data_IF_510100240970
#
_entry.id   IF_510100240970
#
_cell.length_a   1.000
_cell.length_b   1.000
_cell.length_c   1.000
_cell.angle_alpha   90.00
_cell.angle_beta   90.00
_cell.angle_gamma   90.00
#
_symmetry.space_group_name_H-M   'P 1'
#
loop_
_entity.id
_entity.type
_entity.pdbx_description
1 polymer ?
#
# COMPACT_ATOMS: atom_id res chain seq x y z
N UNK A 1 11.60 -19.84 -4.12
CA UNK A 1 10.17 -19.50 -4.57
C UNK A 1 10.39 -18.11 -5.11
N UNK A 2 10.18 -18.19 -6.71
CA UNK A 2 10.38 -16.82 -7.45
C UNK A 2 8.88 -15.83 -7.08
N UNK A 3 9.08 -14.52 -7.29
CA UNK A 3 8.04 -13.33 -7.07
C UNK A 3 7.49 -13.75 -8.44
N UNK A 4 5.95 -13.68 -7.84
CA UNK A 4 4.90 -14.24 -8.29
C UNK A 4 4.26 -15.81 -7.72
N UNK A 5 4.96 -16.20 -7.56
CA UNK A 5 4.59 -17.36 -6.66
C UNK A 5 5.08 -17.78 -4.92
N UNK A 6 5.53 -16.55 -4.30
CA UNK A 6 5.77 -16.31 -2.96
C UNK A 6 4.56 -16.82 -1.93
N UNK A 7 4.79 -17.37 -1.00
CA UNK A 7 4.06 -17.40 0.57
C UNK A 7 2.93 -16.41 0.23
N UNK A 8 4.05 -15.43 0.38
CA UNK A 8 3.08 -14.26 1.10
C UNK A 8 1.82 -14.03 -0.18
N UNK A 9 2.13 -14.18 -1.65
CA UNK A 9 1.25 -13.85 -2.53
C UNK A 9 0.01 -15.14 -2.99
N UNK A 10 0.50 -16.29 -2.44
CA UNK A 10 -0.73 -17.17 -2.74
C UNK A 10 -1.25 -17.74 -1.37
N UNK A 11 -0.64 -17.01 -0.48
CA UNK A 11 -1.53 -17.16 1.50
C UNK A 11 -1.01 -15.83 1.92
N UNK A 12 -1.89 -14.60 1.52
CA UNK A 12 -1.62 -13.32 1.81
C UNK A 12 -1.69 -12.87 3.13
N UNK A 13 -2.69 -14.42 4.16
CA UNK A 13 -2.93 -14.68 5.24
C UNK A 13 -2.29 -14.84 6.30
N UNK A 14 -0.96 -15.58 6.12
CA UNK A 14 -0.40 -16.13 6.32
C UNK A 14 0.44 -14.89 7.20
N UNK A 15 0.71 -15.28 8.56
CA UNK A 15 1.29 -14.50 9.41
C UNK A 15 2.63 -14.71 9.81
N UNK A 16 3.00 -16.22 9.72
CA UNK A 16 4.22 -16.81 10.20
C UNK A 16 4.37 -17.70 9.22
N UNK A 17 5.93 -18.19 8.84
CA UNK A 17 6.18 -18.85 7.88
C UNK A 17 7.65 -19.37 8.40
N UNK A 18 7.98 -20.44 8.86
CA UNK A 18 9.19 -21.46 9.05
C UNK A 18 9.44 -21.98 7.76
N UNK A 19 10.80 -21.07 7.52
CA UNK A 19 11.64 -21.42 6.17
C UNK A 19 13.10 -21.61 6.50
N UNK A 20 13.94 -21.79 5.21
CA UNK A 20 15.55 -21.53 5.31
C UNK A 20 15.86 -20.63 4.61
N UNK A 21 17.09 -19.90 5.37
CA UNK A 21 18.01 -19.34 4.75
C UNK A 21 18.85 -19.76 3.57
N UNK A 22 18.87 -18.99 1.88
CA UNK A 22 19.43 -19.38 0.77
C UNK A 22 20.60 -18.75 1.07
N UNK A 23 20.73 -17.97 1.16
CA UNK A 23 22.11 -17.05 1.07
C UNK A 23 22.04 -15.35 2.39
N UNK A 24 22.60 -15.13 2.95
CA UNK A 24 22.73 -13.80 3.25
C UNK A 24 24.29 -12.95 3.16
N UNK A 25 24.30 -12.38 3.08
CA UNK A 25 25.71 -11.45 2.87
C UNK A 25 25.23 -9.86 3.07
N UNK A 26 26.55 -9.45 4.59
CA UNK A 26 26.12 -7.94 4.58
C UNK A 26 26.53 -6.97 3.55
N UNK A 27 25.18 -6.14 3.69
CA UNK A 27 24.86 -4.94 2.47
C UNK A 27 26.00 -4.09 2.84
N UNK A 28 25.56 -3.34 4.28
CA UNK A 28 25.98 -1.76 4.49
C UNK A 28 26.25 -1.77 6.12
N UNK A 29 26.97 -0.92 6.89
CA UNK A 29 26.93 -0.40 8.12
C UNK A 29 25.41 0.09 8.58
N UNK A 30 24.53 0.05 9.16
CA UNK A 30 23.64 1.01 10.08
C UNK A 30 24.19 2.17 11.31
N UNK A 31 23.94 2.80 10.54
CA UNK A 31 24.85 4.23 12.06
C UNK A 31 24.35 3.78 12.90
N UNK A 32 25.62 3.47 13.99
CA UNK A 32 25.28 3.57 15.48
C UNK A 32 24.87 2.32 15.71
N UNK A 33 23.90 1.50 15.06
CA UNK A 33 23.16 0.50 15.97
C UNK A 33 23.98 -0.86 15.44
N UNK A 34 24.31 -1.57 14.59
CA UNK A 34 24.33 -2.97 13.51
C UNK A 34 25.21 -2.46 12.45
N UNK A 35 24.69 -3.77 11.99
CA UNK A 35 24.86 -4.01 9.82
C UNK A 35 23.32 -4.27 9.23
N UNK A 36 23.21 -4.10 8.30
CA UNK A 36 22.38 -4.25 7.47
C UNK A 36 22.60 -5.09 6.23
N UNK A 37 21.72 -6.64 6.32
CA UNK A 37 22.33 -7.94 5.64
C UNK A 37 21.15 -7.92 4.31
N UNK A 38 21.63 -8.35 3.10
CA UNK A 38 21.12 -9.03 2.24
C UNK A 38 20.38 -10.41 2.40
N UNK A 39 19.22 -10.86 2.82
CA UNK A 39 18.63 -11.98 3.26
C UNK A 39 17.61 -12.67 2.46
N UNK A 40 18.14 -13.44 1.72
CA UNK A 40 17.39 -14.66 0.85
C UNK A 40 16.57 -15.70 1.44
N UNK A 41 15.73 -16.33 1.80
CA UNK A 41 15.07 -17.14 1.80
C UNK A 41 14.71 -18.34 0.97
N UNK A 42 14.23 -19.50 0.82
CA UNK A 42 13.68 -20.03 0.10
C UNK A 42 12.57 -19.77 -0.49
N UNK A 43 11.47 -19.47 0.65
CA UNK A 43 10.39 -18.91 0.32
C UNK A 43 10.14 -17.49 1.73
N UNK A 44 9.04 -16.95 1.76
CA UNK A 44 9.08 -15.72 2.29
C UNK A 44 7.49 -15.68 2.38
N UNK A 45 7.21 -15.15 3.50
CA UNK A 45 5.72 -14.23 3.25
C UNK A 45 6.13 -12.71 3.87
N UNK A 46 7.28 -11.88 3.31
CA UNK A 46 7.32 -11.10 3.39
C UNK A 46 7.46 -10.41 1.85
N UNK A 47 6.33 -9.68 1.30
CA UNK A 47 6.32 -8.89 0.01
C UNK A 47 7.14 -8.16 0.11
N UNK A 48 8.43 -8.62 -1.33
CA UNK A 48 9.24 -7.77 -1.60
C UNK A 48 8.35 -6.12 -2.43
N UNK A 49 8.11 -4.91 -2.52
CA UNK A 49 8.24 -4.00 -2.76
C UNK A 49 7.88 -4.33 -4.57
N UNK A 50 6.84 -4.09 -5.08
CA UNK A 50 6.19 -4.14 -6.87
C UNK A 50 5.05 -3.55 -7.18
N UNK A 51 4.90 -2.59 -7.86
CA UNK A 51 3.59 -2.56 -8.76
C UNK A 51 2.55 -1.40 -8.00
N UNK A 52 3.48 -0.27 -7.13
CA UNK A 52 3.20 0.57 -6.52
C UNK A 52 2.52 0.12 -4.95
N UNK A 53 2.43 -1.44 -4.86
CA UNK A 53 2.46 -1.39 -3.05
C UNK A 53 4.20 -1.61 -2.48
N UNK A 54 3.96 -0.78 -1.43
CA UNK A 54 5.22 -0.50 -0.48
C UNK A 54 5.67 -2.60 0.04
N UNK A 55 6.98 -2.25 0.30
CA UNK A 55 7.59 -3.59 1.23
C UNK A 55 6.76 -3.94 2.18
N UNK A 56 6.43 -5.23 2.76
CA UNK A 56 6.30 -5.63 4.19
C UNK A 56 7.91 -5.25 5.37
N UNK A 57 7.43 -5.32 6.54
CA UNK A 57 8.19 -5.45 7.13
C UNK A 57 7.99 -6.53 7.90
N UNK A 58 8.89 -6.99 9.20
CA UNK A 58 8.78 -7.85 9.96
C UNK A 58 9.86 -8.41 10.94
N UNK A 59 9.68 -9.73 11.53
CA UNK A 59 10.65 -10.47 12.20
C UNK A 59 11.39 -11.58 11.29
N UNK A 60 12.43 -11.88 11.64
CA UNK A 60 13.40 -13.20 11.39
C UNK A 60 13.79 -13.23 12.79
N UNK A 61 13.43 -14.85 13.07
CA UNK A 61 13.45 -15.26 14.46
C UNK A 61 14.28 -16.96 13.93
N UNK A 62 15.85 -16.70 14.77
CA UNK A 62 16.30 -17.51 14.90
C UNK A 62 15.86 -18.76 15.25
N UNK A 63 16.23 -20.37 14.97
CA UNK A 63 15.75 -20.77 16.11
C UNK A 63 17.56 -21.71 16.93
N UNK A 64 18.69 -21.50 16.10
CA UNK A 64 19.83 -21.23 16.78
C UNK A 64 20.12 -20.03 17.89
N UNK A 65 20.61 -20.70 18.94
CA UNK A 65 21.46 -19.67 20.06
C UNK A 65 22.84 -19.71 19.87
N UNK A 66 23.13 -18.19 20.33
CA UNK A 66 24.79 -18.56 20.67
C UNK A 66 25.09 -17.81 22.43
N UNK A 67 26.57 -18.56 22.18
CA UNK A 67 26.96 -18.07 24.03
C UNK A 67 25.65 -17.89 24.87
N UNK A 68 24.78 -19.01 25.18
CA UNK A 68 24.16 -18.59 26.28
C UNK A 68 23.16 -17.93 26.04
N UNK A 69 22.95 -17.22 24.96
CA UNK A 69 22.07 -16.02 24.80
C UNK A 69 19.87 -16.46 24.11
N UNK A 70 19.42 -16.55 24.53
CA UNK A 70 18.01 -16.63 24.10
C UNK A 70 18.37 -16.46 22.66
N UNK A 71 17.05 -17.06 21.82
CA UNK A 71 16.73 -17.14 20.03
C UNK A 71 16.58 -16.16 20.05
N UNK A 72 17.91 -14.87 19.05
CA UNK A 72 17.71 -13.78 18.55
C UNK A 72 16.46 -13.65 17.40
N UNK A 73 16.27 -12.42 17.89
CA UNK A 73 14.71 -11.89 16.87
C UNK A 73 15.29 -10.77 16.02
N UNK A 74 15.71 -10.60 14.52
CA UNK A 74 15.83 -9.95 13.66
C UNK A 74 14.81 -8.88 13.33
N UNK A 75 15.13 -7.93 12.71
CA UNK A 75 14.36 -7.06 12.19
C UNK A 75 14.29 -6.93 10.68
N UNK A 76 13.52 -7.02 9.93
CA UNK A 76 13.43 -7.27 8.27
C UNK A 76 13.07 -5.29 8.13
N UNK A 77 13.79 -4.80 7.91
CA UNK A 77 13.47 -3.22 7.53
C UNK A 77 12.82 -2.91 6.50
N UNK A 78 12.83 -3.99 5.36
CA UNK A 78 12.12 -3.92 3.54
C UNK A 78 12.58 -5.13 2.95
N UNK A 79 12.25 -5.29 2.13
CA UNK A 79 12.49 -5.75 1.23
C UNK A 79 12.29 -5.93 -0.20
N UNK A 80 13.30 -5.84 -1.39
CA UNK A 80 12.57 -5.82 -2.40
C UNK A 80 13.14 -6.66 -3.45
N UNK A 81 12.82 -6.66 -5.05
CA UNK A 81 12.73 -7.72 -5.97
C UNK A 81 14.00 -7.59 -7.03
N UNK A 82 15.22 -8.30 -6.42
CA UNK A 82 16.34 -8.90 -7.66
C UNK A 82 16.14 -9.70 -8.66
N UNK A 83 15.22 -9.47 -10.06
CA UNK A 83 15.16 -10.35 -11.03
C UNK A 83 13.66 -11.02 -10.66
N UNK A 84 13.98 -12.11 -10.28
CA UNK A 84 13.10 -13.25 -9.51
C UNK A 84 12.93 -13.74 -7.82
N UNK A 85 14.05 -12.68 -7.23
CA UNK A 85 14.34 -13.05 -5.94
C UNK A 85 13.71 -11.92 -5.57
N UNK A 86 13.12 -12.47 -3.68
CA UNK A 86 12.51 -11.23 -2.63
C UNK A 86 14.60 -11.16 -2.08
N UNK A 87 14.27 -10.32 -2.08
CA UNK A 87 15.58 -9.80 -1.45
C UNK A 87 15.22 -8.86 0.30
N UNK A 88 15.62 -9.48 1.38
CA UNK A 88 15.32 -8.66 2.74
C UNK A 88 16.41 -8.16 2.95
N UNK A 89 16.11 -6.54 3.58
CA UNK A 89 17.06 -6.02 4.20
C UNK A 89 16.67 -5.99 6.02
N UNK A 90 17.89 -7.05 6.20
CA UNK A 90 17.78 -7.16 7.69
C UNK A 90 18.82 -6.70 8.83
N UNK A 91 18.47 -5.77 9.99
CA UNK A 91 18.83 -4.97 10.65
C UNK A 91 19.58 -6.16 11.61
N UNK A 92 21.11 -6.30 11.74
CA UNK A 92 21.80 -7.33 12.49
C UNK A 92 22.24 -6.40 13.61
N UNK A 93 21.84 -6.26 15.04
CA UNK A 93 22.64 -5.65 16.20
C UNK A 93 24.09 -6.47 16.39
N UNK A 94 24.34 -5.01 16.72
CA UNK A 94 25.72 -5.35 17.01
C UNK A 94 25.73 -6.46 18.27
N UNK A 95 27.10 -7.09 18.21
CA UNK A 95 27.49 -8.09 18.78
C UNK A 95 26.40 -9.88 18.67
N UNK A 96 25.46 -9.96 17.56
CA UNK A 96 24.59 -10.55 17.06
C UNK A 96 25.91 -11.71 16.23
N UNK A 97 26.71 -12.68 15.96
CA UNK A 97 27.58 -13.90 14.98
C UNK A 97 26.32 -14.03 13.66
N UNK A 98 25.77 -13.12 12.98
CA UNK A 98 24.78 -13.21 11.75
C UNK A 98 25.70 -14.36 10.85
N UNK A 99 26.77 -14.33 10.59
CA UNK A 99 28.03 -15.15 9.55
C UNK A 99 27.52 -16.27 9.84
N UNK A 100 26.88 -16.91 10.83
CA UNK A 100 27.04 -18.26 11.58
C UNK A 100 25.73 -18.50 11.94
N UNK A 101 24.99 -17.80 12.48
CA UNK A 101 23.45 -18.05 12.11
C UNK A 101 22.57 -18.29 11.22
N UNK A 102 22.96 -17.41 9.82
CA UNK A 102 22.34 -17.44 8.75
C UNK A 102 23.10 -17.86 7.61
N UNK A 103 23.87 -19.04 7.91
CA UNK A 103 24.51 -20.04 6.92
C UNK A 103 23.56 -20.54 6.09
N UNK A 104 23.53 -21.18 4.93
CA UNK A 104 22.99 -21.81 4.24
C UNK A 104 21.97 -22.37 4.84
N UNK A 105 21.15 -22.91 4.71
CA UNK A 105 20.39 -23.92 5.27
C UNK A 105 19.86 -24.05 6.54
N UNK A 106 20.10 -22.48 7.26
CA UNK A 106 19.62 -22.25 8.40
C UNK A 106 18.04 -22.48 8.14
N UNK A 107 17.86 -22.56 8.87
CA UNK A 107 15.93 -22.58 9.55
C UNK A 107 15.85 -20.84 10.47
N UNK A 108 14.69 -20.62 10.11
CA UNK A 108 14.24 -19.46 10.47
C UNK A 108 12.66 -19.34 10.71
N UNK A 109 12.45 -18.62 11.27
CA UNK A 109 10.95 -18.19 11.78
C UNK A 109 10.45 -16.88 11.41
N UNK A 110 9.73 -16.37 10.19
CA UNK A 110 9.40 -15.28 9.34
C UNK A 110 8.56 -14.63 10.19
N UNK A 111 7.64 -13.35 10.77
CA UNK A 111 6.62 -12.93 11.24
C UNK A 111 6.58 -11.85 10.47
N UNK A 112 5.22 -11.69 9.66
CA UNK A 112 4.90 -10.58 8.88
C UNK A 112 4.59 -8.97 10.54
N UNK A 113 4.85 -8.15 9.89
CA UNK A 113 4.34 -7.25 10.62
C UNK A 113 2.58 -6.98 9.91
N UNK A 114 1.51 -7.40 11.29
CA UNK A 114 0.90 -7.58 10.53
C UNK A 114 -0.56 -6.56 9.99
N UNK A 115 -0.18 -5.65 10.99
CA UNK A 115 -0.69 -4.26 10.71
C UNK A 115 -0.21 -3.78 9.61
N UNK A 116 1.11 -3.67 8.80
CA UNK A 116 1.31 -2.74 7.85
C UNK A 116 0.82 -4.05 6.64
N UNK A 117 0.73 -5.12 6.68
CA UNK A 117 0.35 -6.16 5.66
C UNK A 117 -1.16 -5.77 5.57
N UNK A 118 -2.04 -5.93 6.61
CA UNK A 118 -3.28 -5.85 6.32
C UNK A 118 -3.72 -4.49 6.35
N UNK A 119 -3.42 -3.25 6.31
CA UNK A 119 -3.27 -1.71 5.92
C UNK A 119 -2.82 -1.59 4.11
N UNK A 120 -1.86 -2.24 3.80
CA UNK A 120 -1.34 -2.64 2.41
C UNK A 120 -2.72 -3.67 1.77
N UNK A 121 -2.27 -4.44 2.53
CA UNK A 121 -3.93 -5.61 1.38
C UNK A 121 -5.31 -5.16 1.37
N UNK A 122 -5.59 -3.74 2.36
CA UNK A 122 -6.58 -3.15 1.73
C UNK A 122 -6.88 -2.14 1.03
N UNK A 123 -5.40 -1.19 1.09
CA UNK A 123 -5.55 -0.14 0.16
C UNK A 123 -5.11 -0.32 -1.02
N UNK A 124 -4.35 -1.65 -1.44
CA UNK A 124 -4.19 -1.95 -3.01
C UNK A 124 -5.63 -2.91 -2.85
N UNK A 125 -6.63 -3.61 -2.72
CA UNK A 125 -7.50 -4.40 -3.14
C UNK A 125 -8.27 -3.04 -3.52
N UNK A 126 -8.82 -2.31 -2.82
CA UNK A 126 -9.15 -1.10 -2.67
C UNK A 126 -9.30 -0.45 -3.94
N UNK A 127 -7.85 -0.23 -4.26
CA UNK A 127 -6.89 0.62 -5.83
C UNK A 127 -7.59 -0.26 -6.73
N UNK A 128 -7.47 -1.47 -6.82
CA UNK A 128 -8.45 -2.55 -7.92
C UNK A 128 -9.63 -1.87 -8.24
N UNK A 129 -10.63 -2.42 -6.75
CA UNK A 129 -12.20 -1.83 -7.03
C UNK A 129 -12.48 -0.70 -7.91
N UNK A 130 -11.34 0.17 -6.94
CA UNK A 130 -11.73 2.09 -7.84
C UNK A 130 -11.73 1.96 -8.96
N UNK A 131 -10.61 1.69 -9.82
CA UNK A 131 -10.10 1.35 -10.90
C UNK A 131 -11.03 0.69 -11.88
N UNK A 132 -11.42 -0.15 -11.56
CA UNK A 132 -12.93 -1.14 -12.25
C UNK A 132 -13.56 0.32 -12.15
N UNK A 133 -14.37 0.65 -11.18
CA UNK A 133 -15.55 1.43 -11.57
C UNK A 133 -15.19 2.73 -12.20
N UNK A 134 -13.86 3.35 -12.21
CA UNK A 134 -13.53 4.75 -13.27
C UNK A 134 -13.62 3.92 -14.15
N UNK A 135 -12.78 3.07 -14.80
CA UNK A 135 -12.72 2.40 -15.48
C UNK A 135 -14.20 2.10 -16.95
N UNK A 136 -15.13 1.37 -15.64
CA UNK A 136 -15.98 1.37 -16.40
C UNK A 136 -17.32 2.28 -16.63
N UNK A 137 -16.46 3.98 -16.46
CA UNK A 137 -17.70 5.09 -16.85
C UNK A 137 -17.66 4.78 -18.20
N UNK A 138 -19.04 5.61 -18.99
CA UNK A 138 -19.07 6.57 -19.57
C UNK A 138 -18.95 7.98 -20.12
N UNK A 139 -17.74 8.28 -20.70
CA UNK A 139 -16.95 7.28 -21.20
C UNK A 139 -15.89 7.27 -20.28
N UNK A 140 -15.05 6.31 -20.16
CA UNK A 140 -13.98 5.45 -19.81
C UNK A 140 -13.43 6.27 -19.00
N UNK A 141 -13.07 5.89 -17.67
CA UNK A 141 -11.55 6.82 -16.79
C UNK A 141 -10.44 5.91 -16.50
N UNK A 142 -9.96 5.68 -17.33
CA UNK A 142 -8.80 4.92 -16.97
C UNK A 142 -7.67 5.27 -15.99
N UNK A 143 -7.47 4.06 -15.53
CA UNK A 143 -6.29 4.86 -14.38
C UNK A 143 -4.63 4.75 -15.02
N UNK A 144 -4.28 5.32 -15.20
CA UNK A 144 -2.71 5.98 -15.54
C UNK A 144 -1.88 5.54 -15.03
N UNK A 145 -2.17 5.91 -13.35
CA UNK A 145 -0.88 5.18 -12.39
C UNK A 145 -1.16 5.28 -11.15
N UNK A 146 -0.73 4.98 -10.39
CA UNK A 146 -1.17 4.79 -9.06
C UNK A 146 -0.19 4.96 -7.54
N UNK A 147 -0.56 4.70 -6.71
CA UNK A 147 0.51 4.50 -5.23
C UNK A 147 0.18 4.43 -3.81
N UNK A 148 0.20 3.36 -3.27
CA UNK A 148 0.15 3.45 -1.67
C UNK A 148 0.77 4.04 -1.09
N UNK A 149 0.61 5.38 -0.60
CA UNK A 149 1.53 5.97 -0.14
C UNK A 149 1.75 5.64 1.35
N UNK A 150 2.80 6.09 2.08
CA UNK A 150 3.06 5.58 3.37
C UNK A 150 1.83 6.67 4.49
N UNK A 151 1.13 5.80 4.85
CA UNK A 151 0.22 6.59 6.54
C UNK A 151 1.06 7.65 7.09
N UNK A 152 0.55 9.01 7.36
CA UNK A 152 -0.73 9.21 7.04
C UNK A 152 -0.91 10.27 5.55
N UNK A 153 -0.13 9.97 4.79
CA UNK A 153 -0.70 10.39 2.82
C UNK A 153 -1.34 9.59 2.27
N UNK A 154 -2.31 9.83 2.05
CA UNK A 154 -3.31 9.39 1.31
C UNK A 154 -2.76 8.35 0.37
N UNK A 155 -3.36 7.36 -0.51
CA UNK A 155 -3.66 6.37 -1.84
C UNK A 155 -4.06 7.50 -2.69
N UNK A 156 -3.47 7.07 -3.70
CA UNK A 156 -3.62 8.05 -5.06
C UNK A 156 -3.69 7.15 -6.40
N UNK A 157 -5.09 7.46 -7.45
CA UNK A 157 -5.02 7.11 -8.83
C UNK A 157 -4.35 8.35 -9.95
N UNK A 158 -3.84 8.25 -10.45
CA UNK A 158 -3.79 9.31 -11.66
C UNK A 158 -4.54 9.44 -12.83
N UNK A 159 -5.45 9.80 -13.25
CA UNK A 159 -6.75 9.79 -13.93
C UNK A 159 -6.47 10.85 -15.31
N UNK A 160 -7.01 10.45 -16.67
CA UNK A 160 -6.71 11.29 -17.94
C UNK A 160 -7.09 12.67 -17.26
N UNK A 161 -8.11 13.05 -16.44
CA UNK A 161 -9.33 14.41 -16.19
C UNK A 161 -9.30 14.16 -14.72
N UNK A 162 -9.75 15.49 -14.18
CA UNK A 162 -10.51 15.08 -13.04
C UNK A 162 -12.33 14.50 -13.24
N UNK A 163 -12.51 13.82 -12.22
CA UNK A 163 -13.86 13.32 -12.46
C UNK A 163 -15.09 14.25 -11.98
N UNK A 164 -16.04 14.44 -12.69
CA UNK A 164 -17.28 14.97 -11.86
C UNK A 164 -18.31 14.63 -11.08
N UNK A 165 -18.82 15.75 -10.18
CA UNK A 165 -19.29 14.71 -8.94
C UNK A 165 -20.42 13.89 -9.12
N UNK A 166 -20.76 13.89 -9.96
CA UNK A 166 -21.84 12.85 -10.60
C UNK A 166 -21.07 11.61 -11.28
N UNK A 167 -20.11 11.52 -11.21
CA UNK A 167 -19.22 10.16 -11.42
C UNK A 167 -18.89 9.55 -10.46
N UNK A 168 -17.98 10.76 -9.71
CA UNK A 168 -17.49 9.80 -8.10
C UNK A 168 -19.22 9.84 -7.19
N UNK A 169 -20.40 10.55 -6.98
CA UNK A 169 -21.03 9.68 -6.60
C UNK A 169 -21.74 8.04 -7.38
N UNK A 170 -21.52 7.83 -8.19
CA UNK A 170 -22.23 6.93 -9.38
C UNK A 170 -20.95 5.48 -8.77
N UNK A 171 -19.70 6.05 -8.94
CA UNK A 171 -18.44 5.38 -8.21
C UNK A 171 -18.85 5.09 -6.88
N UNK A 172 -19.04 5.76 -5.72
CA UNK A 172 -18.97 5.37 -4.33
C UNK A 172 -20.19 4.36 -4.01
N UNK A 173 -21.50 4.28 -4.81
CA UNK A 173 -22.90 3.72 -4.47
C UNK A 173 -21.89 2.19 -4.79
N UNK A 174 -21.37 2.52 -6.46
CA UNK A 174 -21.15 0.91 -6.83
C UNK A 174 -19.77 0.03 -5.45
N UNK A 175 -18.95 1.23 -5.58
CA UNK A 175 -18.32 0.63 -4.27
C UNK A 175 -18.67 0.03 -3.36
N UNK A 176 -19.68 0.86 -2.68
CA UNK A 176 -20.44 0.45 -1.13
C UNK A 176 -21.45 -0.73 -1.84
N UNK A 177 -21.93 -0.86 -2.81
CA UNK A 177 -22.69 -1.95 -3.15
C UNK A 177 -21.79 -3.19 -3.21
N UNK A 178 -20.91 -3.39 -3.94
CA UNK A 178 -19.68 -4.51 -3.83
C UNK A 178 -19.11 -5.34 -2.77
N UNK A 179 -18.55 -4.12 -1.74
CA UNK A 179 -18.32 -4.06 -0.50
C UNK A 179 -19.27 -5.10 0.10
N UNK A 180 -20.47 -4.19 -0.20
CA UNK A 180 -21.90 -4.85 0.79
C UNK A 180 -22.16 -6.62 0.43
N UNK A 181 -21.59 -6.68 -1.20
CA UNK A 181 -22.05 -8.26 -1.49
C UNK A 181 -21.07 -8.91 -1.02
N UNK A 182 -19.79 -8.49 -1.33
CA UNK A 182 -18.94 -9.26 -0.45
C UNK A 182 -18.24 -10.19 -1.35
N UNK A 183 -17.79 -9.89 -2.93
CA UNK A 183 -17.27 -10.78 -3.63
C UNK A 183 -15.98 -11.18 -4.05
N UNK A 184 -15.62 -12.16 -4.06
CA UNK A 184 -14.58 -13.57 -3.59
C UNK A 184 -13.86 -12.77 -4.71
N UNK A 185 -12.23 -12.74 -3.95
CA UNK A 185 -11.15 -12.58 -5.03
C UNK A 185 -10.21 -13.81 -5.16
N UNK A 186 -10.18 -13.96 -6.13
CA UNK A 186 -9.21 -15.46 -6.51
C UNK A 186 -8.10 -14.69 -7.27
N UNK A 187 -6.86 -15.37 -6.88
CA UNK A 187 -5.64 -15.74 -7.67
C UNK A 187 -5.22 -17.03 -8.94
N UNK A 188 -5.06 -15.73 -10.17
CA UNK A 188 -4.96 -17.31 -10.90
C UNK A 188 -3.37 -16.48 -11.68
N UNK A 189 -2.64 -18.01 -11.94
CA UNK A 189 -1.67 -17.75 -12.28
C UNK A 189 -1.16 -19.12 -13.27
N UNK A 190 -0.56 -18.36 -14.41
CA UNK A 190 0.08 -19.14 -15.91
C UNK A 190 1.33 -18.73 -15.71
N UNK A 191 1.66 -20.09 -16.34
CA UNK A 191 3.51 -19.47 -16.62
C UNK A 191 3.56 -18.67 -18.01
N UNK A 192 4.29 -18.09 -18.24
CA UNK A 192 4.68 -17.38 -19.41
C UNK A 192 4.65 -18.05 -20.34
N UNK A 193 5.18 -19.46 -20.63
CA UNK A 193 5.04 -20.53 -21.71
C UNK A 193 3.91 -20.34 -22.75
N UNK A 194 2.78 -20.63 -21.32
CA UNK A 194 1.23 -20.55 -21.51
C UNK A 194 0.53 -19.41 -22.33
N UNK A 195 0.74 -18.38 -22.21
CA UNK A 195 0.49 -16.97 -22.48
C UNK A 195 0.65 -16.96 -24.19
N UNK A 196 -0.09 -17.45 -24.94
CA UNK A 196 0.25 -17.35 -26.62
C UNK A 196 -0.20 -15.73 -26.81
N UNK A 197 -0.49 -14.51 -25.95
CA UNK A 197 -0.68 -13.27 -26.21
C UNK A 197 -0.22 -12.56 -25.19
N UNK A 198 0.60 -12.63 -24.40
CA UNK A 198 1.26 -11.78 -23.75
C UNK A 198 0.44 -10.66 -23.33
N UNK A 199 -0.08 -10.04 -21.98
CA UNK A 199 -0.56 -8.34 -22.15
C UNK A 199 0.33 -7.34 -22.57
N UNK A 200 0.43 -6.68 -23.71
CA UNK A 200 1.14 -6.10 -24.39
C UNK A 200 2.19 -4.95 -23.59
N UNK A 201 2.00 -5.14 -22.30
CA UNK A 201 2.74 -4.32 -21.42
C UNK A 201 3.22 -5.00 -20.11
N UNK A 202 3.73 -6.09 -19.81
CA UNK A 202 4.44 -6.09 -18.89
C UNK A 202 5.22 -6.07 -18.32
N UNK A 203 5.02 -5.56 -17.24
CA UNK A 203 6.56 -5.11 -16.64
C UNK A 203 7.80 -5.72 -16.67
N UNK A 204 9.30 -5.49 -17.12
CA UNK A 204 10.50 -6.03 -17.19
C UNK A 204 11.09 -7.40 -15.94
N UNK A 205 10.24 -6.48 -14.63
CA UNK A 205 10.35 -7.28 -13.50
C UNK A 205 10.00 -8.50 -13.53
N UNK A 206 8.98 -8.87 -14.21
CA UNK A 206 8.17 -9.98 -14.33
C UNK A 206 9.09 -11.40 -14.97
N UNK A 207 10.06 -11.15 -16.05
CA UNK A 207 10.66 -11.84 -16.53
C UNK A 207 12.23 -12.10 -16.00
N UNK A 208 12.64 -13.14 -16.12
CA UNK A 208 13.50 -13.36 -16.01
C UNK A 208 14.63 -12.74 -16.52
N UNK A 209 15.84 -12.04 -15.70
CA UNK A 209 17.18 -11.54 -16.95
C UNK A 209 17.77 -12.53 -17.85
N UNK A 210 18.22 -11.97 -18.65
CA UNK A 210 18.65 -12.94 -20.04
C UNK A 210 20.42 -13.49 -19.31
N UNK A 211 20.41 -13.74 -18.15
CA UNK A 211 21.47 -14.43 -17.28
C UNK A 211 20.69 -15.85 -16.81
N UNK A 212 19.27 -16.02 -16.81
CA UNK A 212 18.84 -16.81 -15.92
C UNK A 212 18.05 -18.07 -17.18
N UNK A 213 18.93 -18.48 -17.75
CA UNK A 213 18.28 -19.45 -18.61
C UNK A 213 18.75 -20.72 -17.85
N UNK A 214 17.77 -21.72 -17.09
CA UNK A 214 16.84 -22.87 -16.99
C UNK A 214 15.79 -23.24 -17.45
N UNK A 215 15.41 -24.49 -18.07
CA UNK A 215 14.70 -25.40 -18.48
C UNK A 215 13.57 -25.27 -17.57
N UNK A 216 13.67 -24.97 -16.39
CA UNK A 216 12.31 -24.64 -15.51
C UNK A 216 11.54 -23.36 -15.59
N UNK A 217 10.34 -23.51 -15.20
CA UNK A 217 9.17 -22.74 -15.05
C UNK A 217 9.42 -21.56 -14.20
N UNK A 218 9.92 -22.32 -13.17
CA UNK A 218 10.33 -21.22 -12.39
C UNK A 218 11.53 -20.07 -12.53
N UNK A 219 12.54 -20.25 -13.61
CA UNK A 219 13.14 -19.52 -14.26
C UNK A 219 12.72 -18.44 -15.80
N UNK A 220 11.42 -18.75 -15.54
CA UNK A 220 10.73 -17.91 -16.65
C UNK A 220 9.96 -16.90 -16.48
N UNK A 221 9.63 -17.00 -14.82
CA UNK A 221 8.14 -16.11 -14.27
C UNK A 221 6.95 -16.66 -14.90
N UNK A 222 6.53 -15.90 -14.08
CA UNK A 222 4.54 -16.37 -14.36
C UNK A 222 3.57 -14.66 -14.07
N UNK A 223 2.44 -15.27 -15.15
CA UNK A 223 1.90 -14.02 -15.07
C UNK A 223 0.59 -14.51 -13.53
N UNK A 224 0.69 -13.57 -12.96
CA UNK A 224 -0.42 -13.66 -11.45
C UNK A 224 -1.55 -12.69 -12.02
N UNK A 225 -2.76 -13.59 -12.08
CA UNK A 225 -3.43 -12.20 -12.30
C UNK A 225 -4.97 -12.57 -11.01
N UNK A 226 -4.78 -11.03 -10.36
CA UNK A 226 -6.14 -10.62 -9.50
C UNK A 226 -7.62 -10.80 -9.82
N UNK A 227 -8.56 -11.55 -10.30
CA UNK A 227 -9.70 -11.64 -10.52
C UNK A 227 -10.38 -10.92 -9.27
N UNK A 228 -11.22 -9.95 -8.90
CA UNK A 228 -12.42 -9.68 -8.22
C UNK A 228 -13.80 -10.20 -8.95
N UNK A 229 -14.60 -10.96 -8.59
CA UNK A 229 -15.56 -11.73 -8.94
C UNK A 229 -16.59 -10.47 -9.53
N UNK A 230 -17.21 -11.37 -10.94
CA UNK A 230 -17.73 -10.27 -11.28
C UNK A 230 -17.85 -8.53 -11.99
N UNK A 231 -16.18 -8.33 -11.22
CA UNK A 231 -15.80 -7.09 -11.96
C UNK A 231 -14.65 -6.93 -12.66
N UNK A 232 -13.34 -7.20 -12.03
CA UNK A 232 -12.10 -7.09 -12.39
C UNK A 232 -11.29 -8.16 -12.72
N UNK A 233 -10.21 -8.35 -13.47
CA UNK A 233 -9.71 -9.06 -13.76
C UNK A 233 -8.28 -8.73 -14.29
N UNK A 234 -6.82 -8.15 -13.31
CA UNK A 234 -5.55 -7.50 -13.42
C UNK A 234 -4.54 -8.17 -13.25
N UNK A 235 -3.79 -8.34 -14.09
CA UNK A 235 -2.41 -8.83 -13.93
C UNK A 235 -1.66 -7.87 -12.57
N UNK A 236 -1.24 -8.45 -11.42
CA UNK A 236 -1.02 -8.14 -10.50
C UNK A 236 -0.17 -8.93 -9.66
N UNK A 237 1.22 -8.45 -8.67
CA UNK A 237 1.91 -9.09 -7.74
C UNK A 237 1.84 -8.88 -6.75
N UNK A 238 0.67 -8.19 -6.05
CA UNK A 238 0.57 -7.72 -4.90
C UNK A 238 0.01 -8.30 -3.88
N UNK A 239 -0.26 -8.06 -2.60
CA UNK A 239 -1.10 -8.60 -1.62
C UNK A 239 -2.79 -8.43 -1.69
N UNK A 240 -3.63 -9.04 -1.22
CA UNK A 240 -4.57 -8.69 -1.55
C UNK A 240 -5.80 -9.61 -0.87
N UNK A 241 -6.71 -9.04 -0.40
CA UNK A 241 -7.94 -9.58 0.72
C UNK A 241 -8.48 -10.75 0.09
N UNK A 242 -9.18 -12.05 0.47
CA UNK A 242 -9.89 -12.59 -0.54
C UNK A 242 -11.16 -12.58 -0.72
N UNK A 243 -11.76 -10.93 -0.17
CA UNK A 243 -13.06 -10.96 -0.39
C UNK A 243 -13.19 -9.19 0.00
N UNK A 244 -14.00 -8.73 -0.57
CA UNK A 244 -14.05 -7.56 -0.70
C UNK A 244 -14.49 -7.05 0.92
N UNK A 245 -15.29 -7.61 1.05
CA UNK A 245 -15.88 -7.55 3.03
C UNK A 245 -14.94 -6.65 3.84
N UNK A 246 -13.73 -7.04 3.58
CA UNK A 246 -12.49 -6.69 4.25
C UNK A 246 -12.03 -5.30 4.10
N UNK A 247 -12.41 -4.64 3.51
CA UNK A 247 -12.24 -3.54 2.54
C UNK A 247 -12.95 -2.48 3.53
N UNK A 248 -14.43 -2.82 4.21
CA UNK A 248 -15.39 -1.61 5.07
C UNK A 248 -16.16 -1.01 4.39
N UNK A 249 -15.16 -0.08 4.10
CA UNK A 249 -15.35 1.50 3.65
C UNK A 249 -14.26 2.05 2.52
N UNK A 250 -14.34 2.46 1.64
CA UNK A 250 -13.71 3.27 0.58
C UNK A 250 -13.74 4.68 0.71
N UNK A 251 -13.38 5.74 1.04
CA UNK A 251 -13.19 6.78 1.34
C UNK A 251 -12.36 7.58 -0.13
N UNK A 252 -13.06 8.08 -0.86
CA UNK A 252 -12.79 9.00 -2.01
C UNK A 252 -12.51 10.55 -1.20
N UNK A 253 -12.13 11.10 -1.05
CA UNK A 253 -11.81 12.50 -0.99
C UNK A 253 -12.04 13.10 -1.70
N UNK A 254 -12.78 14.96 -1.60
CA UNK A 254 -13.27 15.59 -1.96
C UNK A 254 -11.97 16.43 -2.80
N UNK A 255 -11.86 16.76 -4.16
CA UNK A 255 -11.22 17.04 -5.43
C UNK A 255 -10.23 16.46 -5.54
N UNK A 256 -9.02 16.88 -6.52
CA UNK A 256 -8.51 16.20 -6.83
C UNK A 256 -6.85 17.04 -7.21
N UNK A 257 -5.86 16.73 -7.32
CA UNK A 257 -4.20 17.36 -7.93
C UNK A 257 -3.97 17.74 -9.05
N UNK A 258 -3.83 18.71 -9.40
CA UNK A 258 -2.90 18.70 -10.82
C UNK A 258 -1.60 18.51 -11.16
N UNK A 259 -1.56 17.17 -12.24
CA UNK A 259 -0.42 16.43 -12.36
C UNK A 259 0.37 17.41 -13.41
N UNK A 260 -0.08 16.87 -14.66
CA UNK A 260 0.43 17.86 -15.98
C UNK A 260 -0.79 17.46 -17.02
N UNK A 261 -0.75 18.68 -18.08
CA UNK A 261 -2.27 18.70 -19.15
C UNK A 261 -3.43 18.71 -18.13
N UNK A 262 -4.22 17.88 -18.31
CA UNK A 262 -5.47 17.42 -17.68
C UNK A 262 -5.63 16.57 -16.97
N UNK A 263 -3.97 15.84 -16.33
CA UNK A 263 -3.96 14.54 -15.23
C UNK A 263 -3.71 14.77 -14.58
N UNK A 264 -4.75 14.09 -13.57
CA UNK A 264 -4.84 14.89 -12.23
C UNK A 264 -4.20 13.14 -10.82
N UNK A 265 -4.45 13.41 -9.84
CA UNK A 265 -4.58 12.65 -8.69
C UNK A 265 -6.10 12.65 -8.06
N UNK A 266 -6.59 11.36 -8.11
CA UNK A 266 -7.85 10.77 -7.05
C UNK A 266 -7.14 10.66 -6.06
N UNK A 267 -7.18 11.22 -5.10
CA UNK A 267 -6.91 10.79 -3.35
C UNK A 267 -8.15 9.57 -2.83
N UNK A 268 -7.57 8.62 -2.03
CA UNK A 268 -8.45 7.25 -1.36
C UNK A 268 -8.00 6.99 -0.44
N UNK A 269 -8.36 6.46 0.71
CA UNK A 269 -8.02 5.85 1.55
C UNK A 269 -9.25 4.48 1.84
N UNK A 270 -8.30 3.26 2.12
CA UNK A 270 -9.65 2.16 2.72
C UNK A 270 -9.45 1.71 4.18
N UNK A 271 -10.54 0.88 4.57
CA UNK A 271 -10.63 0.40 5.87
C UNK A 271 -10.30 0.91 7.23
N UNK A 272 -9.55 0.75 7.94
CA UNK A 272 -8.63 1.74 9.23
C UNK A 272 -8.47 2.90 8.87
N UNK A 273 -7.36 3.36 7.21
CA UNK A 273 -7.29 4.66 7.41
C UNK A 273 -8.28 5.95 7.19
N UNK A 274 -9.03 5.07 6.29
CA UNK A 274 -10.80 5.65 6.05
C UNK A 274 -11.56 5.99 7.50
N UNK A 275 -11.74 5.21 8.22
CA UNK A 275 -11.96 5.19 9.90
C UNK A 275 -11.33 6.03 10.69
N UNK A 276 -9.91 6.55 10.96
CA UNK A 276 -8.87 7.46 11.14
C UNK A 276 -9.63 8.63 10.80
N UNK A 277 -9.06 9.11 9.35
CA UNK A 277 -9.44 10.16 9.08
C UNK A 277 -10.78 10.70 9.50
N UNK A 278 -11.65 9.63 9.21
CA UNK A 278 -13.14 10.15 9.56
C UNK A 278 -13.30 10.75 11.21
N UNK A 279 -12.69 9.80 12.21
CA UNK A 279 -12.52 10.20 13.87
C UNK A 279 -11.74 11.69 13.94
N UNK A 280 -10.59 11.68 13.05
CA UNK A 280 -9.76 12.99 13.25
C UNK A 280 -10.69 14.06 12.63
N UNK A 281 -11.66 13.81 11.81
CA UNK A 281 -12.27 14.77 11.19
C UNK A 281 -13.36 15.24 12.18
N UNK A 282 -14.23 14.55 12.76
CA UNK A 282 -15.05 14.70 13.94
C UNK A 282 -14.47 15.33 15.02
N UNK A 283 -12.82 14.92 15.49
CA UNK A 283 -12.46 15.89 16.42
C UNK A 283 -11.81 17.03 15.92
N UNK A 284 -11.38 17.30 14.83
CA UNK A 284 -10.98 18.68 13.87
C UNK A 284 -12.42 19.84 14.12
N UNK A 285 -13.91 19.14 13.43
CA UNK A 285 -14.97 19.69 13.64
C UNK A 285 -15.69 20.24 15.16
N UNK A 286 -15.72 19.30 16.59
CA UNK A 286 -15.53 19.71 17.32
C UNK A 286 -14.71 20.20 18.44
N UNK A 287 -13.53 20.27 17.94
CA UNK A 287 -12.34 21.85 17.88
C UNK A 287 -12.86 23.08 17.32
N UNK A 288 -13.21 22.65 16.35
CA UNK A 288 -13.88 24.51 15.53
C UNK A 288 -15.08 24.87 16.73
N UNK A 289 -16.14 23.58 16.65
CA UNK A 289 -17.82 24.46 17.25
C UNK A 289 -17.38 24.80 18.42
N UNK A 290 -16.26 23.98 19.12
CA UNK A 290 -15.96 24.84 20.69
C UNK A 290 -15.14 26.29 20.46
N UNK A 291 -14.10 26.13 19.65
CA UNK A 291 -13.44 27.48 19.48
C UNK A 291 -14.44 28.46 18.94
N UNK A 292 -15.57 28.62 18.04
CA UNK A 292 -16.45 29.46 17.69
C UNK A 292 -17.68 29.24 18.40
N UNK A 293 -17.72 28.36 19.47
CA UNK A 293 -18.72 28.90 20.72
C UNK A 293 -20.46 28.62 19.86
N UNK A 294 -20.50 27.70 18.83
CA UNK A 294 -21.50 27.32 18.56
C UNK A 294 -22.01 25.74 17.60
N UNK A 295 -22.56 25.38 17.88
CA UNK A 295 -23.18 23.88 17.55
C UNK A 295 -22.07 23.80 16.10
N UNK A 296 -21.78 22.42 15.91
CA UNK A 296 -21.17 21.84 14.84
C UNK A 296 -21.44 22.03 13.46
N UNK A 297 -22.58 21.98 13.06
CA UNK A 297 -23.36 22.71 11.81
C UNK A 297 -23.60 24.03 11.36
N UNK A 298 -23.66 24.52 12.43
CA UNK A 298 -23.13 26.16 12.33
C UNK A 298 -21.96 26.63 12.31
N UNK A 299 -20.88 25.58 12.11
CA UNK A 299 -19.66 26.50 12.15
C UNK A 299 -19.27 27.01 10.56
N UNK A 300 -19.62 27.27 9.91
CA UNK A 300 -19.61 27.27 8.44
C UNK A 300 -20.50 29.04 8.68
N UNK A 301 -21.42 29.16 9.16
CA UNK A 301 -22.49 30.48 9.01
C UNK A 301 -21.92 31.30 10.00
N UNK A 302 -21.31 30.64 11.30
CA UNK A 302 -20.48 31.54 12.76
C UNK A 302 -19.56 32.16 11.61
N UNK A 303 -18.10 31.32 10.98
CA UNK A 303 -16.86 31.88 10.62
C UNK A 303 -17.41 32.89 9.55
N UNK A 304 -18.48 32.70 8.66
CA UNK A 304 -19.15 34.23 7.99
C UNK A 304 -19.16 35.11 8.55
N UNK A 305 -20.14 35.08 9.92
CA UNK A 305 -20.41 36.23 9.96
C UNK A 305 -19.35 36.92 10.75
N UNK A 306 -17.98 35.98 11.38
CA UNK A 306 -16.79 36.57 11.96
C UNK A 306 -16.60 37.17 10.90
N UNK A 307 -15.84 36.65 9.45
CA UNK A 307 -15.13 37.43 8.89
C UNK A 307 -16.09 38.65 8.66
N UNK A 308 -17.17 38.77 8.38
CA UNK A 308 -17.94 39.98 8.06
C UNK A 308 -17.64 40.89 9.16
N UNK A 309 -17.67 40.59 10.02
CA UNK A 309 -17.49 41.38 11.31
C UNK A 309 -16.16 41.76 11.61
N UNK A 310 -15.23 41.14 11.30
CA UNK A 310 -13.99 41.77 11.29
C UNK A 310 -13.55 42.69 10.32
N UNK A 311 -13.97 41.99 9.01
CA UNK A 311 -13.88 43.02 7.24
C UNK A 311 -14.09 44.64 7.81
N UNK A 312 -15.67 44.53 8.22
CA UNK A 312 -16.30 46.26 9.16
C UNK A 312 -15.57 46.46 10.31
N UNK A 313 -15.08 45.82 10.92
CA UNK A 313 -13.85 46.65 12.19
C UNK A 313 -12.83 47.44 11.65
N UNK A 314 -11.94 46.22 10.69
CA UNK A 314 -10.87 46.88 9.93
C UNK A 314 -11.16 48.04 8.80
N UNK A 315 -11.78 48.38 8.59
CA UNK A 315 -12.52 49.71 8.03
C UNK A 315 -13.04 50.77 8.43
N UNK A 316 -13.33 50.32 9.71
CA UNK A 316 -13.71 51.78 11.05
C UNK A 316 -12.54 52.31 11.21
N UNK A 317 -11.27 50.99 11.33
CA UNK A 317 -10.27 51.63 11.99
C UNK A 317 -9.89 52.42 10.99
N UNK A 318 -9.87 51.63 10.24
CA UNK A 318 -8.63 53.07 8.83
C UNK A 318 -9.74 54.34 9.06
N UNK A 319 -10.63 54.27 8.90
CA UNK A 319 -11.26 55.75 8.64
C UNK A 319 -10.75 56.43 10.02
N UNK A 320 -10.97 55.80 11.06
CA UNK A 320 -10.27 56.44 12.30
C UNK A 320 -9.29 57.27 12.50
N UNK A 321 -8.52 55.75 11.62
CA UNK A 321 -6.59 56.82 11.53
C UNK A 321 -6.71 57.85 10.85
N UNK A 322 -7.57 57.82 9.50
CA UNK A 322 -7.14 58.96 8.29
C UNK A 322 -8.36 60.42 9.39
N UNK A 323 -8.85 60.14 10.46
CA UNK A 323 -9.80 60.97 10.91
C UNK A 323 -8.60 61.79 11.89
N UNK A 324 -8.11 60.88 12.94
CA UNK A 324 -6.91 61.27 13.42
C UNK A 324 -5.53 62.04 13.27
N UNK A 325 -5.31 61.95 11.94
CA UNK A 325 -3.89 62.07 10.88
C UNK A 325 -4.13 63.78 10.64
#
# INVERSE_FOLDING_TARGET
>A
MPVGLLRCQNDPLCKELTTVVHSAKRASVAEDTGELWHVLLQDTIIFPEGGGQPSDTGTLQLFESFEGSQPAELSIVSAFRRNLDAVHMVHIPSGVPAQNLLQRGAKVLVKVDWQRREDHMQQHTGQHLLSAYLDSLDPPLPTLSWGLAAWPQPCYVELPRAPTDAELESVRAQLSASIKRGHSITVTVESMEQVAHAPPKLPQDYVAGADGAGDDVNSQGVIRTVNIDGIDANPCCGTHWPSLRFLHYIHIYPGTSKIRGSNVRLYFDVGRRAFHNLLESFDVAASISRTLGCARGETTARLDMLMAKEKGARKRELQLKEEVA
#
